data_IF_954184453447
#
_entry.id   IF_954184453447
#
_cell.length_a   1.000
_cell.length_b   1.000
_cell.length_c   1.000
_cell.angle_alpha   90.00
_cell.angle_beta   90.00
_cell.angle_gamma   90.00
#
_symmetry.space_group_name_H-M   'P 1'
#
loop_
_entity.id
_entity.type
_entity.pdbx_description
1 polymer ?
#
# COMPACT_ATOMS: atom_id res chain seq x y z
N UNK A 1 39.34 -5.95 -21.88
CA UNK A 1 37.80 -6.52 -22.21
C UNK A 1 37.59 -7.26 -20.78
N UNK A 2 36.73 -7.37 -20.30
CA UNK A 2 36.30 -8.13 -19.22
C UNK A 2 35.07 -8.95 -19.92
N UNK A 3 35.34 -10.01 -20.53
CA UNK A 3 34.39 -11.03 -20.79
C UNK A 3 33.34 -11.52 -19.90
N UNK A 4 31.90 -11.30 -20.76
CA UNK A 4 30.87 -12.02 -19.80
C UNK A 4 30.25 -10.76 -18.90
N UNK A 5 30.09 -9.74 -18.46
CA UNK A 5 28.97 -8.99 -18.26
C UNK A 5 28.65 -7.67 -18.81
N UNK A 6 27.27 -8.06 -18.92
CA UNK A 6 26.65 -7.07 -19.95
C UNK A 6 26.62 -5.92 -18.84
N UNK A 7 26.13 -4.95 -19.21
CA UNK A 7 26.09 -3.61 -18.30
C UNK A 7 24.57 -3.48 -18.91
N UNK A 8 23.53 -3.28 -18.00
CA UNK A 8 22.10 -3.13 -17.75
C UNK A 8 22.04 -1.64 -17.03
N UNK A 9 21.21 -0.94 -17.79
CA UNK A 9 21.19 0.45 -17.18
C UNK A 9 19.74 0.71 -16.61
N UNK A 10 20.17 0.67 -15.48
CA UNK A 10 18.82 0.55 -14.55
C UNK A 10 18.38 2.29 -14.43
N UNK A 11 17.52 2.78 -15.74
CA UNK A 11 17.03 4.30 -15.51
C UNK A 11 16.34 4.38 -14.48
N UNK A 12 16.98 4.61 -13.26
CA UNK A 12 15.84 5.20 -12.00
C UNK A 12 15.58 4.30 -11.04
N UNK A 13 16.43 3.66 -10.46
CA UNK A 13 16.35 2.69 -9.04
C UNK A 13 16.68 3.36 -7.65
N UNK A 14 15.45 3.01 -6.68
CA UNK A 14 15.89 3.50 -5.36
C UNK A 14 17.17 2.63 -5.05
N UNK A 15 17.80 3.42 -4.59
CA UNK A 15 18.98 2.95 -3.41
C UNK A 15 18.76 1.58 -2.62
N UNK A 16 17.69 1.44 -1.88
CA UNK A 16 17.03 0.22 -1.73
C UNK A 16 17.23 -1.01 -2.01
N UNK A 17 16.57 -0.56 -3.58
CA UNK A 17 16.23 -1.87 -4.32
C UNK A 17 17.27 -2.33 -4.90
N UNK A 18 18.20 -1.49 -5.31
CA UNK A 18 19.72 -1.77 -5.79
C UNK A 18 20.16 -2.63 -4.53
N UNK A 19 20.06 -2.47 -3.42
CA UNK A 19 20.61 -2.85 -2.56
C UNK A 19 20.08 -4.75 -2.17
N UNK A 20 18.58 -4.30 -2.23
CA UNK A 20 18.28 -6.08 -2.45
C UNK A 20 18.83 -6.90 -3.43
N UNK A 21 18.92 -6.36 -4.62
CA UNK A 21 19.31 -7.51 -6.03
C UNK A 21 20.59 -7.73 -5.61
N UNK A 22 21.37 -6.88 -5.26
CA UNK A 22 22.64 -7.15 -4.47
C UNK A 22 22.54 -7.93 -3.30
N UNK A 23 21.86 -8.33 -2.34
CA UNK A 23 22.18 -8.71 -1.40
C UNK A 23 21.54 -10.22 -1.36
N UNK A 24 20.58 -10.55 -2.14
CA UNK A 24 19.92 -11.75 -2.26
C UNK A 24 20.24 -12.05 -3.37
N UNK A 25 21.06 -11.33 -4.24
CA UNK A 25 21.61 -12.86 -5.56
C UNK A 25 22.99 -12.53 -5.64
N UNK A 26 24.07 -12.20 -5.15
CA UNK A 26 25.06 -12.12 -5.00
C UNK A 26 25.87 -12.67 -3.44
N UNK A 27 25.91 -12.67 -2.65
CA UNK A 27 26.16 -13.40 -1.65
C UNK A 27 27.49 -12.53 -0.85
N UNK A 28 27.21 -11.38 -0.96
CA UNK A 28 28.19 -10.61 -0.75
C UNK A 28 28.82 -10.12 -2.13
N UNK A 29 28.75 -9.76 -2.86
CA UNK A 29 29.96 -8.92 -3.92
C UNK A 29 29.21 -8.11 -4.25
N UNK A 30 29.98 -7.15 -4.24
CA UNK A 30 30.05 -5.72 -4.23
C UNK A 30 29.77 -5.21 -5.89
N UNK A 31 28.72 -4.79 -6.18
CA UNK A 31 28.54 -3.92 -7.36
C UNK A 31 29.38 -2.61 -7.63
N UNK A 32 29.82 -2.78 -8.73
CA UNK A 32 30.94 -1.61 -8.86
C UNK A 32 30.40 -0.61 -9.76
N UNK A 33 30.25 0.36 -9.46
CA UNK A 33 29.99 1.54 -10.06
C UNK A 33 31.42 1.89 -11.30
N UNK A 34 30.98 2.02 -12.61
CA UNK A 34 32.50 2.03 -13.62
C UNK A 34 32.16 3.15 -13.98
N UNK A 35 33.20 4.05 -14.38
CA UNK A 35 33.49 5.44 -15.28
C UNK A 35 32.54 6.01 -16.51
N UNK A 36 31.92 5.12 -16.41
CA UNK A 36 30.82 5.48 -17.15
C UNK A 36 29.32 5.26 -16.52
N UNK A 37 29.23 5.63 -15.59
CA UNK A 37 27.95 5.76 -15.13
C UNK A 37 27.12 4.67 -14.84
N UNK A 38 27.53 3.39 -14.88
CA UNK A 38 27.04 2.10 -15.86
C UNK A 38 27.04 1.16 -14.06
N UNK A 39 26.41 0.29 -13.50
CA UNK A 39 26.32 -0.97 -13.00
C UNK A 39 27.01 -1.58 -13.17
N UNK A 40 28.18 -2.54 -12.78
CA UNK A 40 27.95 -3.95 -13.05
C UNK A 40 27.60 -4.84 -12.48
N UNK A 41 26.81 -5.83 -12.69
CA UNK A 41 26.17 -7.10 -12.16
C UNK A 41 26.61 -8.46 -12.67
N UNK A 42 26.85 -9.19 -11.70
CA UNK A 42 27.65 -10.17 -11.79
C UNK A 42 26.55 -10.97 -12.69
N UNK A 43 26.82 -12.24 -13.18
CA UNK A 43 25.79 -12.93 -14.03
C UNK A 43 24.85 -14.15 -13.89
N UNK A 44 24.96 -13.95 -12.51
CA UNK A 44 23.80 -14.96 -11.91
C UNK A 44 22.52 -14.07 -11.28
N UNK A 45 22.71 -12.48 -10.78
CA UNK A 45 22.07 -11.40 -11.23
C UNK A 45 21.23 -11.32 -11.99
N UNK A 46 21.97 -11.11 -13.70
CA UNK A 46 21.73 -11.56 -14.87
C UNK A 46 20.22 -12.64 -14.61
N UNK A 47 20.54 -13.65 -14.56
CA UNK A 47 19.84 -14.90 -14.95
C UNK A 47 18.40 -14.34 -14.13
N UNK A 48 18.08 -13.81 -12.91
CA UNK A 48 17.28 -13.33 -11.96
C UNK A 48 16.38 -12.28 -12.27
N UNK A 49 17.36 -11.29 -13.39
CA UNK A 49 17.14 -10.15 -13.81
C UNK A 49 16.31 -10.55 -15.24
N UNK A 50 17.05 -11.68 -15.65
CA UNK A 50 16.38 -12.19 -17.09
C UNK A 50 15.45 -13.02 -17.01
N UNK A 51 15.25 -13.84 -15.70
CA UNK A 51 13.58 -14.07 -15.38
C UNK A 51 12.79 -13.27 -14.94
N UNK A 52 13.23 -12.02 -14.23
CA UNK A 52 12.06 -10.55 -14.37
C UNK A 52 11.86 -10.15 -15.61
N UNK A 53 13.43 -10.02 -16.60
CA UNK A 53 12.85 -9.15 -17.78
C UNK A 53 12.15 -10.65 -18.64
N UNK A 54 12.13 -11.92 -18.77
CA UNK A 54 11.66 -12.59 -19.51
C UNK A 54 9.95 -12.44 -19.03
N UNK A 55 9.70 -11.73 -18.55
CA UNK A 55 8.35 -11.03 -18.57
C UNK A 55 7.93 -10.72 -19.43
N UNK A 56 8.17 -10.85 -20.70
CA UNK A 56 7.66 -11.26 -22.29
C UNK A 56 6.11 -12.15 -22.08
N UNK A 57 6.38 -12.70 -21.12
CA UNK A 57 4.90 -12.99 -20.32
C UNK A 57 4.14 -12.49 -19.96
N UNK A 58 4.47 -11.39 -19.12
CA UNK A 58 3.41 -11.13 -18.20
C UNK A 58 2.74 -9.84 -19.34
N UNK A 59 1.27 -9.70 -19.17
CA UNK A 59 0.61 -8.76 -20.46
C UNK A 59 1.39 -7.03 -19.87
N UNK A 60 1.67 -6.98 -21.24
CA UNK A 60 1.64 -5.56 -21.42
C UNK A 60 1.63 -3.97 -20.52
N UNK A 61 0.52 -4.48 -20.24
CA UNK A 61 -0.54 -3.28 -19.31
C UNK A 61 0.22 -3.30 -17.96
N UNK A 62 1.13 -4.35 -17.16
CA UNK A 62 1.49 -4.10 -15.72
C UNK A 62 2.46 -3.49 -15.89
N UNK A 63 3.02 -2.93 -16.40
CA UNK A 63 4.11 -1.85 -17.06
C UNK A 63 4.21 -0.62 -16.65
N UNK A 64 2.92 -0.34 -17.41
CA UNK A 64 2.46 0.92 -17.68
C UNK A 64 1.67 1.94 -16.30
N UNK A 65 1.81 0.77 -15.42
CA UNK A 65 1.40 1.56 -14.01
C UNK A 65 2.38 2.18 -12.99
N UNK A 66 3.44 1.91 -12.98
CA UNK A 66 4.23 1.86 -12.44
C UNK A 66 5.33 3.54 -12.91
N UNK A 67 4.33 4.37 -13.68
CA UNK A 67 4.71 6.15 -13.38
C UNK A 67 3.50 6.84 -13.76
N UNK A 68 2.82 6.39 -13.72
CA UNK A 68 1.55 7.66 -14.08
C UNK A 68 0.21 8.03 -13.26
N UNK A 69 0.61 8.01 -12.00
CA UNK A 69 -0.32 7.94 -11.23
C UNK A 69 -0.29 8.82 -9.99
N UNK A 70 0.59 9.98 -10.26
CA UNK A 70 1.13 10.70 -9.06
C UNK A 70 1.25 12.20 -9.87
N UNK A 71 0.48 13.24 -10.26
CA UNK A 71 1.10 14.62 -10.82
C UNK A 71 2.16 15.31 -10.13
N UNK A 72 2.80 15.05 -8.74
CA UNK A 72 3.73 16.16 -8.06
C UNK A 72 4.80 15.38 -7.67
N UNK A 73 5.35 14.66 -8.33
CA UNK A 73 7.40 14.51 -8.65
C UNK A 73 6.98 13.43 -8.80
N UNK A 74 8.18 13.69 -10.44
CA UNK A 74 8.71 12.76 -10.80
C UNK A 74 9.54 11.88 -10.45
N UNK A 75 10.10 11.76 -9.26
CA UNK A 75 11.44 11.14 -8.21
C UNK A 75 10.89 10.69 -6.91
N UNK A 76 9.03 10.45 -7.56
CA UNK A 76 9.15 9.57 -5.53
C UNK A 76 8.83 7.84 -6.32
N UNK A 77 9.65 7.52 -6.12
CA UNK A 77 9.90 6.00 -5.94
C UNK A 77 9.59 4.53 -5.28
N UNK A 78 8.99 5.15 -4.02
CA UNK A 78 8.88 4.67 -2.73
C UNK A 78 6.69 3.84 -2.97
N UNK A 79 6.81 4.38 -3.93
CA UNK A 79 5.43 3.80 -4.07
C UNK A 79 5.05 2.35 -5.65
N UNK A 80 4.43 1.92 -5.30
CA UNK A 80 3.66 0.27 -6.21
C UNK A 80 2.50 0.67 -6.44
N UNK A 81 1.77 0.29 -7.66
CA UNK A 81 0.34 0.42 -7.90
C UNK A 81 0.84 -0.66 -9.26
N UNK A 82 -0.44 -1.61 -8.89
CA UNK A 82 -0.15 -2.57 -9.86
C UNK A 82 -1.51 -2.70 -10.59
N UNK A 83 -1.47 -2.87 -11.60
CA UNK A 83 -2.67 -3.71 -12.86
C UNK A 83 -3.00 -4.82 -13.20
N UNK A 84 -4.15 -5.16 -13.01
CA UNK A 84 -4.37 -6.64 -12.90
C UNK A 84 -4.22 -6.99 -14.50
N UNK A 85 -4.60 -8.12 -15.32
CA UNK A 85 -4.95 -8.55 -16.49
C UNK A 85 -6.09 -8.15 -17.45
N UNK A 86 -6.78 -8.02 -16.18
CA UNK A 86 -8.65 -6.95 -16.57
C UNK A 86 -8.69 -5.76 -16.61
N UNK A 87 -7.32 -5.10 -16.56
CA UNK A 87 -7.36 -3.52 -16.04
C UNK A 87 -7.43 -3.29 -15.03
N UNK A 88 -7.94 -3.94 -13.61
CA UNK A 88 -8.30 -3.47 -12.61
C UNK A 88 -7.07 -2.98 -11.90
N UNK A 89 -6.82 -1.93 -10.86
CA UNK A 89 -6.29 -1.56 -9.99
C UNK A 89 -5.74 -2.51 -9.18
N UNK A 90 -4.75 -2.84 -8.65
CA UNK A 90 -3.99 -3.49 -7.50
C UNK A 90 -3.29 -2.55 -6.89
N UNK A 91 -4.32 -1.29 -5.56
CA UNK A 91 -3.39 -0.63 -4.97
C UNK A 91 -2.73 -1.55 -4.13
N UNK A 92 -2.45 -0.74 -2.55
CA UNK A 92 -1.29 -1.31 -1.79
C UNK A 92 -2.01 -2.23 -0.57
N UNK A 93 -3.58 -2.10 -0.37
CA UNK A 93 -4.46 -2.76 0.38
C UNK A 93 -4.28 -4.41 -0.32
N UNK A 94 -4.52 -4.20 -1.71
CA UNK A 94 -4.13 -5.66 -2.19
C UNK A 94 -3.02 -6.12 -2.34
N UNK A 95 -2.29 -5.64 -2.54
CA UNK A 95 -0.53 -5.80 -2.31
C UNK A 95 -0.09 -6.31 -0.94
N UNK A 96 -0.19 -5.75 0.01
CA UNK A 96 -0.55 -6.35 1.45
C UNK A 96 -0.85 -7.67 1.38
N UNK A 97 -2.13 -7.71 0.98
CA UNK A 97 -2.93 -8.79 1.28
C UNK A 97 -2.39 -10.47 0.37
N UNK A 98 -2.05 -9.79 -0.80
CA UNK A 98 -0.99 -11.00 -1.79
C UNK A 98 -0.01 -11.28 -1.25
N UNK A 99 0.89 -10.40 -0.68
CA UNK A 99 2.13 -10.73 0.01
C UNK A 99 1.95 -11.27 1.15
N UNK A 100 1.34 -10.85 1.69
CA UNK A 100 0.90 -11.26 3.33
C UNK A 100 0.41 -12.70 3.74
N UNK A 101 -0.28 -13.22 3.19
CA UNK A 101 -0.75 -14.23 2.46
C UNK A 101 0.58 -15.28 1.97
N UNK A 102 0.80 -15.22 0.85
CA UNK A 102 2.28 -15.51 0.40
C UNK A 102 3.29 -16.08 1.61
N UNK A 103 3.66 -14.56 1.84
CA UNK A 103 4.85 -14.50 3.01
C UNK A 103 4.52 -15.72 4.59
N UNK A 104 3.01 -15.68 4.81
CA UNK A 104 2.15 -16.34 6.01
C UNK A 104 2.66 -18.19 5.40
N UNK A 105 2.21 -18.50 4.38
CA UNK A 105 2.13 -19.64 3.55
C UNK A 105 3.93 -20.16 3.47
N UNK A 106 4.54 -19.34 3.55
CA UNK A 106 5.97 -19.90 3.14
C UNK A 106 6.59 -19.92 4.76
N UNK A 107 5.88 -19.34 6.21
CA UNK A 107 6.18 -19.42 7.62
C UNK A 107 7.77 -18.30 7.32
N UNK A 108 7.61 -16.98 6.58
CA UNK A 108 8.21 -15.77 6.53
C UNK A 108 7.36 -14.70 7.32
N UNK A 109 6.10 -14.82 7.70
CA UNK A 109 5.49 -13.84 7.86
C UNK A 109 5.63 -13.91 9.70
N UNK A 110 6.37 -12.95 10.44
CA UNK A 110 6.64 -12.43 12.18
C UNK A 110 4.81 -12.35 12.62
N UNK A 111 4.86 -13.31 13.44
CA UNK A 111 3.68 -13.66 14.52
C UNK A 111 2.45 -13.41 13.30
N UNK A 112 2.20 -13.60 11.81
CA UNK A 112 0.90 -13.75 11.17
C UNK A 112 0.82 -12.99 11.48
N UNK A 113 1.36 -11.47 10.95
CA UNK A 113 1.20 -10.12 11.27
C UNK A 113 1.30 -9.08 9.96
N UNK A 114 0.66 -8.53 9.54
CA UNK A 114 0.89 -7.22 8.39
C UNK A 114 0.65 -6.22 9.44
N UNK A 115 1.23 -5.01 9.23
CA UNK A 115 0.95 -3.36 9.37
C UNK A 115 0.43 -2.79 8.36
N UNK A 116 -0.70 -2.07 8.73
CA UNK A 116 -1.65 -1.43 7.74
C UNK A 116 -2.08 0.19 8.77
N UNK A 117 -2.70 0.89 7.99
CA UNK A 117 -3.10 1.87 8.32
C UNK A 117 -4.56 1.93 8.73
N UNK A 118 -5.41 2.83 9.67
CA UNK A 118 -6.82 3.27 9.23
C UNK A 118 -7.70 3.36 8.72
N UNK A 119 -6.90 3.69 7.24
CA UNK A 119 -7.00 3.96 6.17
C UNK A 119 -7.39 2.85 4.97
N UNK A 120 -6.73 2.17 5.38
CA UNK A 120 -6.96 1.10 4.38
C UNK A 120 -8.29 0.05 4.89
N UNK A 121 -8.39 -0.26 3.41
CA UNK A 121 -10.07 -0.85 2.94
C UNK A 121 -10.62 -2.10 3.96
N UNK A 122 -11.55 -2.24 4.85
CA UNK A 122 -11.96 -3.19 5.87
C UNK A 122 -12.03 -4.66 4.92
N UNK A 123 -12.44 -4.78 3.77
CA UNK A 123 -12.20 -5.33 2.73
C UNK A 123 -10.80 -6.14 3.43
N UNK A 124 -9.62 -5.46 3.54
CA UNK A 124 -8.05 -5.76 3.87
C UNK A 124 -8.29 -6.61 5.19
N UNK A 125 -8.96 -5.87 6.05
CA UNK A 125 -9.04 -6.56 7.70
C UNK A 125 -10.09 -7.93 7.35
N UNK A 126 -11.10 -7.87 6.72
CA UNK A 126 -11.89 -8.97 6.80
C UNK A 126 -11.01 -10.35 6.27
N UNK A 127 -10.53 -10.01 4.84
CA UNK A 127 -9.79 -10.99 4.33
C UNK A 127 -8.56 -11.70 5.24
N UNK A 128 -7.76 -10.53 5.79
CA UNK A 128 -6.68 -11.24 6.63
C UNK A 128 -7.30 -11.70 7.43
N UNK A 129 -7.96 -11.56 8.71
CA UNK A 129 -8.72 -11.95 9.54
C UNK A 129 -9.70 -13.75 9.05
N UNK A 130 -10.27 -13.21 8.04
CA UNK A 130 -10.64 -15.17 7.24
C UNK A 130 -9.58 -15.68 7.12
N UNK A 131 -8.30 -14.75 6.49
CA UNK A 131 -7.18 -16.26 6.11
C UNK A 131 -6.49 -16.13 7.67
N UNK A 132 -6.66 -15.71 8.95
CA UNK A 132 -5.38 -16.52 10.08
C UNK A 132 -4.58 -15.16 10.05
N UNK A 133 -4.72 -14.18 9.56
CA UNK A 133 -3.54 -12.98 9.54
C UNK A 133 -3.98 -11.69 10.38
N UNK A 134 -3.24 -11.07 11.52
CA UNK A 134 -3.70 -9.99 12.05
C UNK A 134 -2.91 -9.07 11.52
N UNK A 135 -3.55 -8.05 11.61
CA UNK A 135 -3.42 -6.25 11.35
C UNK A 135 -3.28 -5.78 12.28
N UNK A 136 -1.71 -5.18 12.34
CA UNK A 136 -1.16 -4.43 13.49
C UNK A 136 -2.04 -2.71 12.84
N UNK A 137 -2.63 -2.08 13.23
CA UNK A 137 -3.39 -0.77 12.44
C UNK A 137 -2.63 0.38 13.38
N UNK A 138 -2.31 1.20 12.52
CA UNK A 138 -1.61 2.38 12.85
C UNK A 138 -2.40 3.22 12.29
N UNK A 139 -1.92 4.44 12.75
CA UNK A 139 -2.47 5.86 12.35
C UNK A 139 -1.58 6.20 10.74
N UNK A 140 -2.02 7.41 10.35
CA UNK A 140 -1.94 7.47 9.13
C UNK A 140 -0.24 7.96 8.56
N UNK A 141 0.38 7.37 7.92
CA UNK A 141 1.93 8.12 7.89
C UNK A 141 3.17 7.25 7.80
N UNK A 142 3.91 6.80 6.84
CA UNK A 142 4.53 5.81 6.71
C UNK A 142 5.64 5.21 8.21
N UNK A 143 5.69 6.75 8.52
CA UNK A 143 6.78 6.51 9.99
C UNK A 143 5.84 6.08 10.73
N UNK A 144 5.01 6.08 10.74
CA UNK A 144 3.93 5.47 12.68
C UNK A 144 4.02 3.54 12.03
N UNK A 145 3.60 3.24 10.39
CA UNK A 145 3.59 1.79 10.26
C UNK A 145 5.20 1.04 10.43
N UNK A 146 6.18 2.15 10.28
CA UNK A 146 7.58 1.33 10.14
C UNK A 146 7.96 1.72 11.83
N UNK A 147 7.43 2.18 12.50
CA UNK A 147 7.82 2.46 13.98
C UNK A 147 6.75 1.39 14.35
N UNK A 148 5.88 1.03 14.38
CA UNK A 148 5.24 -0.39 14.69
C UNK A 148 5.93 -1.57 13.82
N UNK A 149 6.20 -1.73 12.95
CA UNK A 149 7.03 -3.03 12.30
C UNK A 149 8.31 -3.02 13.14
N UNK A 150 9.13 -2.04 13.07
CA UNK A 150 10.17 -2.06 14.10
C UNK A 150 10.20 -2.88 15.86
N UNK A 151 9.25 -1.90 16.50
CA UNK A 151 8.82 -2.20 17.56
C UNK A 151 8.41 -3.48 18.09
N UNK A 152 7.93 -4.57 16.85
CA UNK A 152 7.42 -5.95 17.28
C UNK A 152 8.24 -6.95 16.24
N UNK A 153 9.02 -6.09 15.29
CA UNK A 153 9.89 -7.29 14.18
C UNK A 153 9.29 -7.84 12.93
N UNK A 154 7.87 -6.87 12.97
CA UNK A 154 7.00 -7.35 11.50
C UNK A 154 7.56 -6.64 10.32
N UNK A 155 7.25 -8.15 9.30
CA UNK A 155 8.56 -7.85 8.39
C UNK A 155 8.02 -7.61 7.13
N UNK A 156 6.13 -7.12 7.13
CA UNK A 156 5.54 -6.47 5.98
C UNK A 156 4.28 -5.41 6.93
N UNK A 157 4.63 -4.63 6.14
CA UNK A 157 3.26 -3.17 6.38
C UNK A 157 3.52 -2.15 5.20
N UNK A 158 2.33 -1.41 5.25
CA UNK A 158 2.11 -0.38 4.18
C UNK A 158 1.00 0.71 4.44
N UNK A 159 0.39 1.27 3.09
CA UNK A 159 -0.36 2.09 3.32
C UNK A 159 -1.44 1.36 1.71
N UNK A 160 -2.49 1.95 1.57
CA UNK A 160 -3.56 1.29 0.43
C UNK A 160 -2.62 2.73 -0.82
N UNK A 161 -2.18 3.28 -0.44
CA UNK A 161 -1.19 4.49 -1.43
C UNK A 161 -0.38 3.80 -2.44
N UNK A 162 0.02 2.20 -1.72
CA UNK A 162 0.99 1.83 -2.34
C UNK A 162 2.82 2.03 -1.90
N UNK A 163 2.44 2.54 -0.89
CA UNK A 163 3.69 3.04 0.02
C UNK A 163 4.09 1.33 0.99
N UNK A 164 4.55 0.43 0.59
CA UNK A 164 4.79 -0.93 0.41
C UNK A 164 6.33 -1.22 1.62
N UNK A 165 6.29 -1.48 2.74
CA UNK A 165 7.62 -1.88 3.50
C UNK A 165 7.60 -3.27 3.78
N UNK A 166 8.94 -3.69 2.85
CA UNK A 166 9.50 -5.66 3.51
C UNK A 166 10.77 -5.22 4.18
N UNK A 167 10.27 -4.83 6.21
CA UNK A 167 11.70 -4.83 6.88
C UNK A 167 12.85 -5.42 6.75
N UNK A 168 12.46 -6.65 6.51
CA UNK A 168 13.97 -7.76 6.01
C UNK A 168 14.42 -6.92 4.93
N UNK A 169 14.64 -6.01 3.93
CA UNK A 169 15.01 -5.68 2.72
C UNK A 169 14.96 -4.14 2.37
N UNK A 170 14.31 -3.47 2.90
CA UNK A 170 14.70 -2.15 3.18
C UNK A 170 13.57 -1.45 4.56
N UNK A 171 14.32 -0.37 5.12
CA UNK A 171 13.82 0.25 6.14
C UNK A 171 11.94 1.54 5.46
N UNK A 172 12.26 1.54 4.80
CA UNK A 172 11.23 2.55 3.97
C UNK A 172 10.60 1.70 2.68
N UNK A 173 9.40 1.99 2.15
CA UNK A 173 8.78 1.76 0.85
C UNK A 173 9.55 2.03 0.02
N UNK A 174 9.83 0.71 -1.05
CA UNK A 174 9.88 1.04 -2.04
C UNK A 174 9.20 0.46 -3.11
N UNK A 175 9.25 1.07 -3.99
CA UNK A 175 8.00 0.58 -5.04
C UNK A 175 8.44 -0.43 -6.16
N UNK A 176 9.78 -0.42 -6.38
CA UNK A 176 10.73 -1.48 -7.34
C UNK A 176 10.29 -2.66 -6.42
N UNK A 177 10.98 -2.52 -5.42
CA UNK A 177 11.42 -4.04 -4.77
C UNK A 177 10.16 -4.09 -4.27
N UNK A 178 8.84 -3.57 -3.81
CA UNK A 178 7.26 -3.86 -3.96
C UNK A 178 6.94 -4.76 -5.42
N UNK A 179 7.15 -4.09 -6.20
CA UNK A 179 7.09 -5.10 -7.79
C UNK A 179 7.48 -5.96 -8.03
N UNK A 180 8.95 -5.85 -7.46
CA UNK A 180 9.45 -7.57 -7.42
C UNK A 180 8.95 -8.56 -6.38
N UNK A 181 8.73 -8.34 -5.29
CA UNK A 181 7.75 -8.79 -4.45
C UNK A 181 6.62 -9.80 -4.56
N UNK A 182 6.25 -8.74 -5.49
CA UNK A 182 4.99 -9.12 -6.17
C UNK A 182 4.68 -10.02 -7.24
N UNK A 183 5.74 -9.72 -8.28
CA UNK A 183 6.38 -10.96 -9.21
C UNK A 183 6.62 -11.85 -8.54
N UNK A 184 7.55 -12.08 -7.05
CA UNK A 184 7.66 -13.40 -6.55
C UNK A 184 6.48 -13.95 -6.42
N UNK A 185 5.37 -13.41 -5.82
CA UNK A 185 4.35 -14.03 -5.53
C UNK A 185 3.76 -14.53 -6.99
N UNK A 186 3.75 -13.87 -8.26
CA UNK A 186 2.48 -14.31 -9.01
C UNK A 186 3.50 -15.46 -9.59
N UNK A 187 4.60 -15.70 -9.82
CA UNK A 187 5.61 -16.97 -10.61
C UNK A 187 5.93 -18.38 -9.30
N UNK A 188 5.80 -18.27 -8.15
CA UNK A 188 5.80 -19.30 -7.33
C UNK A 188 4.12 -19.88 -7.27
N UNK A 189 3.11 -18.50 -7.09
CA UNK A 189 1.97 -19.50 -7.27
C UNK A 189 1.41 -19.45 -8.58
N UNK A 190 1.72 -19.57 -9.65
CA UNK A 190 1.48 -19.52 -11.08
C UNK A 190 0.07 -19.05 -11.20
N UNK A 191 -0.10 -18.23 -10.83
CA UNK A 191 -1.87 -17.52 -10.77
C UNK A 191 -1.55 -15.68 -11.21
N UNK A 192 -2.07 -15.28 -12.11
CA UNK A 192 -2.57 -14.19 -12.61
C UNK A 192 -3.10 -13.38 -11.31
N UNK A 193 -2.43 -11.69 -11.47
CA UNK A 193 -3.10 -11.16 -10.46
C UNK A 193 -4.08 -10.74 -10.02
N UNK A 194 -5.14 -11.00 -10.73
CA UNK A 194 -6.48 -10.62 -10.52
C UNK A 194 -7.04 -11.86 -9.47
N UNK A 195 -6.61 -13.29 -9.83
CA UNK A 195 -6.95 -14.13 -9.61
C UNK A 195 -6.24 -14.37 -7.64
N UNK A 196 -4.84 -13.79 -7.85
CA UNK A 196 -4.53 -14.18 -6.19
C UNK A 196 -5.57 -12.73 -5.69
N UNK A 197 -5.85 -11.75 -5.97
CA UNK A 197 -6.62 -10.16 -5.29
C UNK A 197 -8.17 -10.90 -5.00
N UNK A 198 -8.28 -11.97 -5.74
CA UNK A 198 -10.02 -12.47 -5.53
C UNK A 198 -9.90 -12.68 -4.05
N UNK A 199 -9.46 -13.19 -3.13
CA UNK A 199 -9.86 -13.01 -1.52
C UNK A 199 -10.16 -12.23 -1.19
N UNK A 200 -9.84 -10.76 -1.43
CA UNK A 200 -10.15 -9.49 -0.75
C UNK A 200 -11.55 -9.09 -1.93
N UNK A 201 -12.44 -8.84 -1.20
CA UNK A 201 -13.31 -7.82 -1.77
C UNK A 201 -13.07 -6.60 -0.80
N UNK A 202 -12.97 -5.34 -1.81
CA UNK A 202 -13.62 -4.01 -1.48
C UNK A 202 -14.34 -3.59 -1.64
N UNK A 203 -14.52 -2.69 -0.40
CA UNK A 203 -16.25 -2.04 0.17
C UNK A 203 -16.24 -0.89 -0.25
N UNK A 204 -16.87 -0.19 -1.00
CA UNK A 204 -16.99 0.84 -1.45
C UNK A 204 -17.01 2.36 -0.24
N UNK A 205 -16.42 3.23 -0.30
CA UNK A 205 -16.06 3.84 0.60
C UNK A 205 -15.92 5.58 -0.54
N UNK A 206 -16.87 6.51 0.68
CA UNK A 206 -16.22 7.85 0.25
C UNK A 206 -16.06 8.71 1.14
N UNK A 207 -15.14 9.42 0.92
CA UNK A 207 -14.19 10.66 1.75
C UNK A 207 -14.91 11.86 1.35
N UNK A 208 -15.34 13.01 2.37
CA UNK A 208 -15.47 13.98 2.08
C UNK A 208 -14.60 14.95 3.11
N UNK A 209 -13.85 16.16 2.56
CA UNK A 209 -13.03 17.24 3.02
C UNK A 209 -14.41 18.09 3.49
N UNK A 210 -13.94 18.71 4.13
CA UNK A 210 -14.74 19.59 5.40
C UNK A 210 -14.62 20.99 5.82
N UNK A 211 -14.11 21.59 5.03
CA UNK A 211 -13.28 22.85 5.62
C UNK A 211 -13.84 23.15 7.28
N UNK A 212 -12.82 24.07 7.68
CA UNK A 212 -13.53 24.51 9.31
C UNK A 212 -12.19 25.39 9.89
N UNK A 213 -12.11 26.19 10.66
CA UNK A 213 -11.42 26.61 11.07
C UNK A 213 -11.08 26.46 12.58
N UNK A 214 -11.88 25.21 13.03
CA UNK A 214 -11.22 24.63 14.29
C UNK A 214 -11.19 23.26 14.15
N UNK A 215 -10.67 22.37 14.47
CA UNK A 215 -10.63 20.80 14.18
C UNK A 215 -10.85 20.37 15.46
N UNK A 216 -10.34 20.69 16.27
CA UNK A 216 -10.69 20.25 17.77
C UNK A 216 -12.09 20.74 17.81
N UNK A 217 -12.90 21.75 17.75
CA UNK A 217 -14.09 22.30 18.08
C UNK A 217 -15.04 21.29 17.33
N UNK A 218 -14.40 20.22 15.88
CA UNK A 218 -15.50 19.62 15.64
C UNK A 218 -15.34 18.42 15.70
N UNK A 219 -14.12 17.99 16.38
CA UNK A 219 -14.02 16.23 17.25
C UNK A 219 -13.99 16.41 18.43
N UNK A 220 -14.24 17.78 19.08
CA UNK A 220 -15.06 17.56 20.38
C UNK A 220 -16.50 17.82 20.68
N UNK A 221 -17.00 18.25 19.35
CA UNK A 221 -18.67 18.54 19.15
C UNK A 221 -19.43 17.08 19.34
N UNK A 222 -19.93 17.23 20.66
CA UNK A 222 -21.05 16.08 21.32
C UNK A 222 -22.17 15.87 20.42
N UNK A 223 -23.03 16.63 19.25
CA UNK A 223 -23.67 16.19 18.39
C UNK A 223 -23.03 15.69 17.34
N UNK A 224 -21.78 15.74 16.85
CA UNK A 224 -21.09 15.35 15.88
C UNK A 224 -20.61 14.09 16.18
N UNK A 225 -20.16 13.78 17.38
CA UNK A 225 -19.80 12.41 17.81
C UNK A 225 -20.86 11.23 18.09
N UNK A 226 -22.10 11.98 18.44
CA UNK A 226 -23.49 11.23 18.63
C UNK A 226 -24.25 10.75 17.21
N UNK A 227 -23.74 11.48 16.19
CA UNK A 227 -24.26 11.02 14.70
C UNK A 227 -23.03 10.05 14.18
N UNK A 228 -21.70 10.25 14.90
CA UNK A 228 -20.72 9.41 13.96
C UNK A 228 -21.15 7.63 14.90
N UNK A 229 -21.63 7.87 16.39
CA UNK A 229 -21.66 6.78 16.90
C UNK A 229 -22.91 6.09 16.42
N UNK A 230 -24.16 6.75 16.48
CA UNK A 230 -25.22 6.20 15.34
C UNK A 230 -24.92 5.50 14.32
N UNK A 231 -24.26 6.23 13.37
CA UNK A 231 -23.99 5.27 12.04
C UNK A 231 -22.90 4.51 12.21
N UNK A 232 -22.11 4.72 13.12
CA UNK A 232 -21.32 3.34 13.51
C UNK A 232 -21.78 2.11 13.81
N UNK A 233 -22.97 2.13 14.95
CA UNK A 233 -23.99 1.38 15.15
C UNK A 233 -24.93 0.92 14.23
N UNK A 234 -25.76 2.15 12.93
CA UNK A 234 -26.23 1.12 11.91
C UNK A 234 -25.33 0.55 10.70
N UNK A 235 -23.75 0.82 10.79
CA UNK A 235 -23.23 -0.07 10.01
C UNK A 235 -22.91 -0.98 10.53
N UNK A 236 -22.56 -1.41 11.75
CA UNK A 236 -22.42 -2.94 12.38
C UNK A 236 -20.92 -3.70 11.90
N UNK A 237 -20.93 -4.50 11.83
CA UNK A 237 -19.30 -4.98 10.88
C UNK A 237 -19.73 -5.03 9.62
N UNK A 238 -20.67 -4.29 8.82
CA UNK A 238 -20.52 -4.26 7.64
C UNK A 238 -20.46 -2.76 6.61
N UNK A 239 -19.37 -1.71 8.13
CA UNK A 239 -19.43 -0.70 7.72
C UNK A 239 -18.61 -0.21 8.42
N UNK A 240 -17.97 1.10 8.32
CA UNK A 240 -17.36 1.71 9.02
C UNK A 240 -17.17 3.43 8.84
N UNK A 241 -17.31 4.47 10.10
CA UNK A 241 -16.92 5.59 9.58
C UNK A 241 -15.62 5.97 10.71
N UNK A 242 -15.03 7.55 9.89
CA UNK A 242 -13.83 7.70 10.20
C UNK A 242 -14.17 8.84 10.28
N UNK A 243 -13.85 10.01 10.95
CA UNK A 243 -13.49 11.47 11.40
C UNK A 243 -12.19 11.62 12.04
N UNK A 244 -11.52 12.57 10.94
CA UNK A 244 -10.50 12.91 10.99
C UNK A 244 -10.04 14.06 10.67
N UNK A 245 -8.63 14.75 11.94
CA UNK A 245 -8.30 15.88 11.55
C UNK A 245 -7.18 15.44 9.93
N UNK A 246 -7.22 16.51 9.26
CA UNK A 246 -6.05 16.40 8.58
C UNK A 246 -4.86 17.46 8.74
N UNK A 247 -3.71 16.65 8.82
CA UNK A 247 -2.13 16.87 9.53
C UNK A 247 -1.80 18.61 9.00
N UNK A 248 -2.51 18.79 7.66
CA UNK A 248 -1.69 19.83 7.07
C UNK A 248 -3.07 20.87 6.30
N UNK A 249 -3.90 20.26 6.17
CA UNK A 249 -4.70 21.29 6.05
C UNK A 249 -5.75 21.75 6.98
N UNK A 250 -6.75 22.69 7.07
CA UNK A 250 -7.77 23.29 7.73
C UNK A 250 -8.82 22.53 7.64
N UNK A 251 -9.30 21.36 7.32
CA UNK A 251 -10.35 20.28 6.73
C UNK A 251 -10.39 19.69 7.78
N UNK A 252 -11.63 19.06 8.13
CA UNK A 252 -12.24 17.45 8.65
C UNK A 252 -12.34 16.88 7.49
N UNK A 253 -11.72 15.13 7.64
CA UNK A 253 -12.28 14.26 6.53
C UNK A 253 -13.02 13.52 7.39
N UNK A 254 -14.12 13.48 6.79
CA UNK A 254 -15.18 12.23 6.85
C UNK A 254 -15.17 10.91 5.73
N UNK A 255 -15.17 9.69 6.20
CA UNK A 255 -14.62 9.07 5.42
C UNK A 255 -16.05 8.05 6.14
N UNK A 256 -16.64 7.02 4.68
CA UNK A 256 -17.42 5.85 5.58
C UNK A 256 -17.13 4.98 4.72
N UNK A 257 -16.92 3.97 4.74
CA UNK A 257 -17.11 2.29 3.71
C UNK A 257 -18.19 1.45 4.30
N UNK A 258 -19.09 1.16 3.62
CA UNK A 258 -20.69 0.81 3.49
C UNK A 258 -20.37 -0.49 2.20
N UNK A 259 -21.36 -1.26 2.61
CA UNK A 259 -22.03 -2.04 1.54
C UNK A 259 -22.15 -1.60 -0.11
N UNK A 260 -22.99 -0.31 -0.02
CA UNK A 260 -23.14 0.72 -1.34
C UNK A 260 -22.35 1.70 -1.16
N UNK A 261 -21.95 2.60 -2.43
CA UNK A 261 -21.90 3.66 -2.45
C UNK A 261 -23.21 4.48 -2.32
N UNK A 262 -24.23 4.17 -2.22
CA UNK A 262 -25.42 5.09 -1.67
C UNK A 262 -25.53 5.27 -0.25
N UNK A 263 -25.23 4.20 0.33
CA UNK A 263 -25.09 3.80 1.69
C UNK A 263 -23.93 5.02 2.44
N UNK A 264 -22.34 4.96 1.47
CA UNK A 264 -21.94 5.83 1.74
C UNK A 264 -22.02 6.96 1.39
N UNK A 265 -22.48 7.63 0.57
CA UNK A 265 -22.86 8.53 0.44
C UNK A 265 -23.89 9.24 1.23
N UNK A 266 -24.95 8.82 1.48
CA UNK A 266 -25.80 9.06 2.86
C UNK A 266 -25.21 9.44 3.98
N UNK A 267 -24.32 8.51 4.58
CA UNK A 267 -23.72 8.73 6.17
C UNK A 267 -22.64 9.67 6.39
N UNK A 268 -22.26 9.74 5.22
CA UNK A 268 -21.14 11.36 5.19
C UNK A 268 -21.43 12.14 5.09
N UNK A 269 -23.16 12.14 4.19
CA UNK A 269 -23.88 13.88 4.15
C UNK A 269 -24.74 13.99 5.12
N UNK A 270 -24.78 12.46 5.93
CA UNK A 270 -25.58 13.13 7.42
C UNK A 270 -24.69 13.48 8.32
N UNK A 271 -23.39 13.08 8.62
CA UNK A 271 -22.46 13.93 9.49
C UNK A 271 -21.75 14.81 8.98
N UNK A 272 -21.58 15.22 7.44
CA UNK A 272 -21.48 16.82 7.04
C UNK A 272 -22.29 18.00 7.38
N UNK A 273 -23.77 17.30 6.58
CA UNK A 273 -24.74 18.34 7.82
C UNK A 273 -24.84 18.61 8.62
N UNK A 274 -24.53 17.95 10.18
CA UNK A 274 -24.50 17.88 11.52
C UNK A 274 -23.37 19.28 11.50
N UNK A 275 -22.19 18.83 10.85
CA UNK A 275 -20.94 19.85 11.09
C UNK A 275 -21.94 21.19 10.60
N UNK A 276 -22.30 21.60 9.11
CA UNK A 276 -22.79 22.58 8.84
C UNK A 276 -23.86 23.19 9.92
N UNK A 277 -24.59 22.62 10.48
CA UNK A 277 -25.95 22.78 10.86
C UNK A 277 -25.25 23.41 12.70
N UNK A 278 -24.46 22.69 13.06
CA UNK A 278 -23.40 23.16 14.58
C UNK A 278 -22.73 24.27 13.95
N UNK A 279 -22.85 24.98 12.76
CA UNK A 279 -22.33 25.99 12.27
C UNK A 279 -20.20 26.13 12.46
N UNK A 280 -20.05 24.80 12.01
CA UNK A 280 -18.30 24.21 12.41
C UNK A 280 -17.86 24.59 11.33
N UNK A 281 -18.42 24.35 10.14
CA UNK A 281 -18.11 24.28 8.81
C UNK A 281 -18.02 25.65 8.07
N UNK A 282 -16.90 25.82 7.48
CA UNK A 282 -16.65 27.04 6.22
C UNK A 282 -17.19 26.61 5.06
N UNK A 283 -17.67 27.91 4.53
CA UNK A 283 -17.96 28.38 3.28
C UNK A 283 -17.16 27.94 2.11
#
# INVERSE_FOLDING_TARGET
>A
MVSGADAFLLHVTTTPSVAYVVRDLSGYQILRWDARGGWIVPTEVRLILQRVCLMRLVPKHMWLAMSRTVPTSIWDTDRCIAVDENGMEVHGDYILYVCGKYLKECGRLQNNTVVATIMSNMGLFKAMKRDGIEVCVTTVGDKYVNEAMVANGYVLGGEQSGHIIFSKHATIGDGILTALMLMEVILEKKQSLGTLCRGMQMYPQLLKNVKVEDKAAVTGNAHVQAEKERISAALGEDGRILLRESGTEPVIRVMVEAQSDELCAKYVDEVVQVIREEGLAVE
#
